data_IF_776372284152
#
_entry.id   IF_776372284152
#
_cell.length_a   1.000
_cell.length_b   1.000
_cell.length_c   1.000
_cell.angle_alpha   90.00
_cell.angle_beta   90.00
_cell.angle_gamma   90.00
#
_symmetry.space_group_name_H-M   'P 1'
#
loop_
_entity.id
_entity.type
_entity.pdbx_description
1 polymer ?
#
# COMPACT_ATOMS: atom_id res chain seq x y z
N UNK A 1 -10.31 -0.29 1.93
CA UNK A 1 -10.12 -0.25 2.60
C UNK A 1 -10.58 -0.96 3.51
N UNK A 2 -11.10 -2.51 3.33
CA UNK A 2 -10.99 -3.23 4.22
C UNK A 2 -9.43 -3.93 4.76
N UNK A 3 -8.67 -3.49 4.26
CA UNK A 3 -7.09 -4.53 4.50
C UNK A 3 -6.50 -3.79 5.74
N UNK A 4 -6.61 -2.81 6.36
CA UNK A 4 -6.43 -1.54 7.71
C UNK A 4 -7.52 -1.84 8.85
N UNK A 5 -7.17 -1.59 9.91
CA UNK A 5 -8.81 -0.58 10.86
C UNK A 5 -8.58 0.48 10.52
N UNK A 6 -9.87 1.15 11.15
CA UNK A 6 -10.54 2.31 10.90
C UNK A 6 -9.50 3.33 11.15
N UNK A 7 -8.85 3.42 12.21
CA UNK A 7 -8.12 4.37 12.59
C UNK A 7 -6.79 4.55 11.48
N UNK A 8 -6.09 3.53 10.96
CA UNK A 8 -4.93 3.77 9.89
C UNK A 8 -5.34 3.86 8.74
N UNK A 9 -6.85 3.74 8.32
CA UNK A 9 -7.71 4.43 7.24
C UNK A 9 -7.38 5.87 7.14
N UNK A 10 -7.92 6.41 8.26
CA UNK A 10 -8.52 7.81 8.84
C UNK A 10 -7.29 8.27 8.47
N UNK A 11 -5.75 7.79 9.66
CA UNK A 11 -4.63 8.75 9.06
C UNK A 11 -4.01 8.48 7.89
N UNK A 12 -4.30 7.51 6.99
CA UNK A 12 -4.44 7.54 5.46
C UNK A 12 -4.80 8.54 4.83
N UNK A 13 -5.95 8.74 4.62
CA UNK A 13 -6.72 9.69 4.15
C UNK A 13 -6.35 11.28 4.65
N UNK A 14 -5.97 11.77 5.78
CA UNK A 14 -4.72 12.93 5.60
C UNK A 14 -3.90 12.78 5.15
N UNK A 15 -2.99 11.86 4.43
CA UNK A 15 -1.95 12.02 3.18
C UNK A 15 -2.62 12.31 2.02
N UNK A 16 -3.72 11.42 1.96
CA UNK A 16 -4.54 11.69 0.30
C UNK A 16 -4.62 12.40 0.51
N UNK A 17 -5.25 13.22 1.67
CA UNK A 17 -6.33 14.80 0.84
C UNK A 17 -5.03 15.89 1.14
N UNK A 18 -4.20 15.70 1.39
CA UNK A 18 -3.10 16.69 1.65
C UNK A 18 -2.22 16.26 0.19
N UNK A 19 -2.09 15.46 -0.29
CA UNK A 19 -1.44 15.10 -1.70
C UNK A 19 -2.03 15.37 -3.05
N UNK A 20 -1.74 16.46 -3.97
CA UNK A 20 -2.01 16.68 -5.49
C UNK A 20 -2.88 15.45 -5.95
N UNK A 21 -3.86 14.98 -6.20
CA UNK A 21 -4.52 13.82 -6.95
C UNK A 21 -4.14 12.88 -5.90
N UNK A 22 -4.01 12.52 -5.13
CA UNK A 22 -3.66 11.67 -4.10
C UNK A 22 -4.35 9.86 -3.97
N UNK A 23 -5.49 10.06 -4.15
CA UNK A 23 -6.34 9.24 -4.22
C UNK A 23 -6.61 8.43 -5.43
N UNK A 24 -6.39 9.30 -6.50
CA UNK A 24 -6.44 8.66 -8.28
C UNK A 24 -4.42 8.37 -8.24
N UNK A 25 -3.51 8.94 -8.01
CA UNK A 25 -2.29 8.59 -8.57
C UNK A 25 -1.85 8.10 -7.25
N UNK A 26 -1.73 8.49 -6.41
CA UNK A 26 -0.64 8.07 -4.95
C UNK A 26 -1.65 6.54 -4.58
N UNK A 27 -2.28 6.71 -4.07
CA UNK A 27 -3.15 5.17 -4.33
C UNK A 27 -2.35 3.97 -4.95
N UNK A 28 -1.99 4.14 -5.82
CA UNK A 28 -1.37 3.01 -6.82
C UNK A 28 -0.02 2.56 -6.06
N UNK A 29 0.70 3.42 -5.64
CA UNK A 29 2.09 3.43 -5.25
C UNK A 29 1.26 3.04 -3.65
N UNK A 30 0.58 3.54 -2.81
CA UNK A 30 0.68 3.13 -1.42
C UNK A 30 0.03 1.19 -1.96
N UNK A 31 -0.51 0.98 -2.66
CA UNK A 31 -0.98 -0.37 -2.64
C UNK A 31 0.34 -1.22 -3.51
N UNK A 32 1.15 -0.96 -4.32
CA UNK A 32 2.28 -1.45 -4.27
C UNK A 32 3.52 -1.62 -3.51
N UNK A 33 3.39 -0.34 -2.29
CA UNK A 33 4.49 -0.15 -1.28
C UNK A 33 3.84 -1.63 -0.41
N UNK A 34 2.65 -1.40 0.33
CA UNK A 34 1.93 -2.71 0.90
C UNK A 34 2.14 -3.88 0.13
N UNK A 35 1.88 -4.04 -0.61
CA UNK A 35 2.22 -5.74 -1.34
C UNK A 35 3.69 -5.80 -1.11
N UNK A 36 4.25 -4.91 -1.28
CA UNK A 36 6.14 -5.00 -1.11
C UNK A 36 6.58 -5.34 0.22
N UNK A 37 6.02 -4.87 1.44
CA UNK A 37 5.91 -5.45 2.46
C UNK A 37 5.66 -6.79 3.15
N UNK A 38 4.72 -7.39 2.86
CA UNK A 38 4.95 -8.62 2.39
C UNK A 38 5.20 -9.70 1.25
N UNK A 39 5.88 -9.40 0.79
CA UNK A 39 6.96 -10.13 -0.12
C UNK A 39 7.20 -11.45 -0.14
N UNK A 40 7.97 -11.08 1.06
CA UNK A 40 8.77 -12.53 1.98
C UNK A 40 7.98 -13.42 1.79
N UNK A 41 6.35 -13.09 2.52
CA UNK A 41 5.36 -14.17 3.01
C UNK A 41 4.50 -14.48 1.81
N UNK A 42 4.05 -13.67 0.62
CA UNK A 42 3.48 -13.65 -0.23
C UNK A 42 4.17 -15.19 -0.89
N UNK A 43 5.30 -14.79 -1.43
CA UNK A 43 7.16 -15.93 -2.23
C UNK A 43 6.79 -17.34 -1.32
N UNK A 44 6.84 -17.38 -0.38
CA UNK A 44 6.93 -18.36 0.94
C UNK A 44 5.70 -19.55 0.05
N UNK A 45 4.03 -18.57 0.43
CA UNK A 45 3.07 -19.65 -0.24
C UNK A 45 3.44 -20.25 -1.49
N UNK A 46 3.25 -21.60 -1.62
CA UNK A 46 3.48 -22.53 -2.72
C UNK A 46 2.40 -22.86 -3.74
N UNK A 47 1.38 -22.45 -2.91
CA UNK A 47 -0.13 -22.43 -3.79
C UNK A 47 -1.18 -21.37 -3.51
N UNK A 48 -1.84 -21.29 -4.25
CA UNK A 48 -2.74 -20.28 -4.91
C UNK A 48 -3.78 -20.03 -3.94
N UNK A 49 -4.17 -20.64 -3.11
CA UNK A 49 -5.20 -20.76 -2.27
C UNK A 49 -4.57 -19.96 -0.75
N UNK A 50 -3.55 -20.33 -0.62
CA UNK A 50 -2.46 -19.97 0.92
C UNK A 50 -2.14 -18.35 0.03
N UNK A 51 -1.67 -17.62 -1.14
CA UNK A 51 -1.30 -16.46 -1.46
C UNK A 51 -2.74 -15.74 -1.56
N UNK A 52 -4.36 -16.48 -1.46
CA UNK A 52 -5.32 -15.87 -1.76
C UNK A 52 -5.74 -15.13 -0.52
N UNK A 53 -5.78 -16.24 0.57
CA UNK A 53 -5.96 -15.89 1.87
C UNK A 53 -5.17 -15.13 2.44
N UNK A 54 -4.01 -15.14 2.11
CA UNK A 54 -2.60 -14.52 3.04
C UNK A 54 -3.17 -12.84 2.23
N UNK A 55 -3.49 -12.86 0.92
CA UNK A 55 -3.85 -11.04 0.59
C UNK A 55 -5.04 -10.53 1.42
N UNK A 56 -5.93 -11.31 1.42
CA UNK A 56 -7.42 -11.24 2.14
C UNK A 56 -7.38 -10.95 3.81
N UNK A 57 -6.19 -11.22 4.26
CA UNK A 57 -5.92 -11.78 5.51
C UNK A 57 -4.72 -11.03 6.20
N UNK A 58 -4.53 -9.89 5.65
CA UNK A 58 -3.13 -9.66 6.18
C UNK A 58 -2.53 -8.73 7.64
N UNK A 59 -1.89 -9.61 8.27
CA UNK A 59 -2.24 -9.34 9.97
C UNK A 59 -1.60 -7.69 10.26
N UNK A 60 -2.74 -6.56 9.44
CA UNK A 60 -2.53 -5.41 9.92
C UNK A 60 -3.62 -4.76 11.40
N UNK A 61 -4.25 -5.68 11.87
CA UNK A 61 -5.16 -5.47 13.16
C UNK A 61 -4.08 -4.18 13.97
N UNK A 62 -3.58 -4.40 14.48
CA UNK A 62 -2.40 -3.81 15.42
C UNK A 62 -2.32 -2.20 14.60
N UNK A 63 -2.30 -1.91 13.26
CA UNK A 63 -1.56 -1.16 12.69
C UNK A 63 -1.99 0.56 13.30
N UNK A 64 -1.23 1.70 13.76
CA UNK A 64 -1.67 2.42 13.88
C UNK A 64 -0.77 4.13 13.32
N UNK A 65 -0.07 4.86 13.88
CA UNK A 65 -0.13 6.30 13.35
C UNK A 65 1.22 6.17 12.42
N UNK A 66 2.41 4.82 12.82
CA UNK A 66 3.33 4.72 12.96
C UNK A 66 3.61 3.50 11.32
N UNK A 67 2.76 2.63 11.34
CA UNK A 67 3.14 2.15 10.58
C UNK A 67 2.00 2.69 9.24
N UNK A 68 1.44 3.67 9.22
CA UNK A 68 1.29 4.58 7.80
C UNK A 68 2.19 4.79 7.93
N UNK A 69 2.87 5.72 8.65
CA UNK A 69 3.56 6.72 8.07
C UNK A 69 4.96 6.08 7.31
N UNK A 70 5.20 4.72 8.14
CA UNK A 70 6.36 4.24 7.14
C UNK A 70 5.92 3.45 6.10
N UNK A 71 4.50 3.33 5.87
CA UNK A 71 3.64 2.66 4.54
C UNK A 71 3.60 4.32 3.19
N UNK A 72 3.53 5.28 3.77
CA UNK A 72 3.27 6.62 3.15
C UNK A 72 4.67 6.77 2.31
N UNK A 73 5.38 6.81 3.34
CA UNK A 73 6.89 7.20 2.95
C UNK A 73 7.46 6.36 1.88
N UNK A 74 7.12 4.96 2.31
CA UNK A 74 7.57 3.97 0.95
C UNK A 74 6.60 4.02 -0.45
N UNK A 75 5.72 4.56 -0.40
CA UNK A 75 5.03 4.72 -1.45
C UNK A 75 5.56 6.08 -2.23
N UNK A 76 5.71 7.25 -1.43
CA UNK A 76 6.64 8.32 -1.95
C UNK A 76 7.55 8.22 -2.70
N UNK A 77 8.10 7.30 -2.14
CA UNK A 77 9.95 6.56 -3.02
C UNK A 77 9.87 6.15 -3.89
N UNK A 78 8.55 5.14 -3.93
CA UNK A 78 8.27 4.62 -5.29
C UNK A 78 7.74 5.50 -6.39
N UNK A 79 6.66 6.83 -5.63
CA UNK A 79 6.11 7.63 -6.67
C UNK A 79 7.79 8.30 -7.03
N UNK A 80 8.62 9.03 -6.46
CA UNK A 80 9.33 9.93 -6.80
C UNK A 80 10.47 8.96 -7.98
N UNK A 81 10.09 7.34 -7.49
CA UNK A 81 11.53 6.56 -8.55
C UNK A 81 10.62 6.76 -9.60
N UNK A 82 9.75 6.18 -10.04
CA UNK A 82 8.61 5.90 -11.24
C UNK A 82 7.83 6.71 -11.54
N UNK A 83 7.46 7.44 -11.50
CA UNK A 83 6.24 8.60 -11.54
C UNK A 83 7.21 9.37 -13.22
N UNK A 84 6.51 9.11 -13.85
CA UNK A 84 6.92 9.41 -15.62
C UNK A 84 7.43 8.41 -16.15
N UNK A 85 7.97 7.23 -15.94
CA UNK A 85 8.65 5.99 -16.42
C UNK A 85 7.87 5.81 -17.79
N UNK A 86 8.79 5.88 -18.72
CA UNK A 86 7.83 5.28 -20.58
C UNK A 86 7.12 4.23 -20.27
N UNK A 87 6.97 3.03 -19.25
CA UNK A 87 5.53 2.33 -19.20
C UNK A 87 5.12 2.04 -18.00
N UNK A 88 4.85 3.56 -17.44
CA UNK A 88 3.93 3.68 -15.90
C UNK A 88 2.99 3.82 -16.40
N UNK A 89 1.79 3.40 -15.67
CA UNK A 89 -0.10 2.87 -15.59
C UNK A 89 -0.26 4.63 -16.52
N UNK A 90 0.03 3.62 -17.91
CA UNK A 90 -0.82 5.27 -18.98
C UNK A 90 -2.26 5.22 -18.42
N UNK A 91 -2.58 6.68 -18.25
CA UNK A 91 -4.12 6.67 -18.72
C UNK A 91 -4.56 6.22 -19.46
#
# INVERSE_FOLDING_TARGET
>A
MREIPLRATIRLWDTYLSERNGFFRFHGYVCAAFLRMWSKQLQAEKDFQGIMILLQNLPTHSWGDQQICELTADAYSLMAVFDGAKNHLTE
#
